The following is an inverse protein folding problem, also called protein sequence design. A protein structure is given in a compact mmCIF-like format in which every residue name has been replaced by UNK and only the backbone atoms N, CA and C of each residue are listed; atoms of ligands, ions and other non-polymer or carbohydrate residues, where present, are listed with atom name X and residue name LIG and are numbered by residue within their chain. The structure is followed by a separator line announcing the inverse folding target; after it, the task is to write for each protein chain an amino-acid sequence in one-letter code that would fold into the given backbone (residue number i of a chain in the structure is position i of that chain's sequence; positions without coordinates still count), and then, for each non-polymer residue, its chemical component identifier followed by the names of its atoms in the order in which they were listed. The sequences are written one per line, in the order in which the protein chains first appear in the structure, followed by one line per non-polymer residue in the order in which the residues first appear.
data_IF_525020001042
#
_entry.id   IF_525020001042
#
_cell.length_a   1.000
_cell.length_b   1.000
_cell.length_c   1.000
_cell.angle_alpha   90.00
_cell.angle_beta   90.00
_cell.angle_gamma   90.00
#
_symmetry.space_group_name_H-M   'P 1'
#
loop_
_entity.id
_entity.type
_entity.pdbx_description
1 polymer ?
#
# COMPACT_ATOMS: atom_id res chain seq x y z
N UNK A 1 -14.61 -2.98 -5.65
CA UNK A 1 -13.48 -4.23 -5.39
C UNK A 1 -13.27 -3.96 -3.90
N UNK A 2 -13.30 -5.34 -3.56
CA UNK A 2 -13.31 -5.80 -2.35
C UNK A 2 -11.66 -5.80 -1.67
N UNK A 3 -12.11 -5.82 -0.14
CA UNK A 3 -10.43 -6.32 0.56
C UNK A 3 -9.18 -6.93 0.34
N UNK A 4 -10.32 -8.02 -0.50
CA UNK A 4 -8.97 -9.21 -1.17
C UNK A 4 -8.70 -8.69 -2.50
N UNK A 5 -9.06 -8.03 -2.95
CA UNK A 5 -8.92 -8.02 -5.00
C UNK A 5 -7.60 -6.97 -4.83
N UNK A 6 -8.21 -5.26 -3.53
CA UNK A 6 -6.91 -4.69 -3.19
C UNK A 6 -5.63 -5.37 -2.84
N UNK A 7 -5.96 -6.29 -1.87
CA UNK A 7 -4.72 -6.87 -1.58
C UNK A 7 -3.46 -7.65 -2.57
N UNK A 8 -4.24 -8.08 -3.33
CA UNK A 8 -3.60 -8.93 -4.51
C UNK A 8 -3.01 -8.21 -5.04
N UNK A 9 -3.85 -6.85 -5.73
CA UNK A 9 -2.82 -5.76 -6.41
C UNK A 9 -2.10 -5.59 -5.78
N UNK A 10 -2.64 -4.64 -4.50
CA UNK A 10 -0.90 -4.30 -3.85
C UNK A 10 0.11 -5.31 -3.84
N UNK A 11 0.34 -6.31 -3.38
CA UNK A 11 0.78 -7.32 -3.86
C UNK A 11 2.24 -7.56 -4.82
N UNK A 12 1.21 -7.81 -5.98
CA UNK A 12 1.61 -7.75 -7.30
C UNK A 12 2.56 -6.79 -7.64
N UNK A 13 1.93 -5.32 -7.49
CA UNK A 13 2.67 -4.10 -7.63
C UNK A 13 3.86 -3.77 -6.39
N UNK A 14 3.89 -4.22 -5.84
CA UNK A 14 5.35 -4.30 -4.50
C UNK A 14 6.11 -5.69 -4.66
N UNK A 15 5.82 -6.91 -5.57
CA UNK A 15 6.38 -7.68 -5.73
C UNK A 15 7.26 -7.16 -6.41
N UNK A 16 7.72 -7.05 -7.68
CA UNK A 16 8.64 -6.64 -8.02
C UNK A 16 9.75 -5.62 -7.64
N UNK A 17 9.47 -4.78 -6.86
CA UNK A 17 10.08 -3.82 -5.84
C UNK A 17 10.63 -4.74 -4.69
N UNK A 18 10.13 -5.73 -4.41
CA UNK A 18 10.60 -6.61 -3.27
C UNK A 18 11.57 -7.60 -3.58
N UNK A 19 11.70 -8.74 -4.26
CA UNK A 19 12.26 -8.92 -5.36
C UNK A 19 13.64 -8.28 -5.41
N UNK A 20 13.84 -7.19 -5.82
CA UNK A 20 14.99 -6.35 -6.26
C UNK A 20 15.31 -6.24 -4.77
N UNK A 21 14.81 -6.03 -4.09
CA UNK A 21 15.58 -5.64 -2.63
C UNK A 21 15.57 -7.01 -2.10
N UNK A 22 15.42 -8.35 -2.48
CA UNK A 22 15.63 -9.83 -1.76
C UNK A 22 14.56 -10.19 -0.99
N UNK A 23 13.23 -9.20 -0.75
CA UNK A 23 12.28 -9.38 0.32
C UNK A 23 11.68 -10.79 -0.88
N UNK A 24 11.09 -11.77 -0.27
CA UNK A 24 9.93 -12.67 -0.80
C UNK A 24 8.33 -12.07 -0.26
N UNK A 25 7.78 -12.51 -1.48
CA UNK A 25 6.58 -11.87 -1.76
C UNK A 25 5.77 -12.45 -0.63
N UNK A 26 5.97 -13.55 0.12
CA UNK A 26 5.24 -14.02 1.43
C UNK A 26 5.76 -12.87 2.62
N UNK A 27 6.91 -12.08 2.51
CA UNK A 27 7.43 -10.87 3.68
C UNK A 27 6.18 -9.85 3.44
N UNK A 28 5.52 -9.89 2.32
CA UNK A 28 5.02 -8.36 1.83
C UNK A 28 3.41 -8.86 2.68
N UNK A 29 3.16 -8.18 3.86
CA UNK A 29 1.84 -8.71 4.14
C UNK A 29 1.66 -7.57 5.63
N UNK A 30 0.69 -7.47 6.33
CA UNK A 30 0.42 -7.57 7.59
C UNK A 30 1.06 -6.01 8.02
N UNK A 31 2.05 -5.80 8.95
CA UNK A 31 2.51 -4.31 9.53
C UNK A 31 3.81 -3.79 8.65
N UNK A 32 3.79 -4.91 7.87
CA UNK A 32 5.23 -4.04 7.05
C UNK A 32 5.45 -3.00 6.35
N UNK A 33 5.97 -2.25 7.10
CA UNK A 33 5.80 -0.30 6.87
C UNK A 33 6.85 -0.46 5.28
N UNK A 34 5.91 0.24 3.75
CA UNK A 34 6.14 0.06 2.51
C UNK A 34 7.25 1.29 2.61
N UNK A 35 7.19 2.57 3.72
CA UNK A 35 8.00 3.67 3.07
C UNK A 35 9.21 3.45 4.10
N UNK A 36 8.90 3.23 5.28
CA UNK A 36 10.15 3.18 6.19
C UNK A 36 11.03 1.47 6.05
N UNK A 37 9.76 0.81 5.44
CA UNK A 37 10.74 -0.84 5.17
C UNK A 37 11.88 -0.07 3.77
N UNK A 38 11.92 0.55 2.99
CA UNK A 38 12.88 0.93 2.01
C UNK A 38 12.14 0.62 0.57
N UNK A 39 10.61 -0.16 0.68
CA UNK A 39 10.31 -0.92 -0.25
C UNK A 39 9.44 0.56 -1.47
N UNK A 40 9.13 1.28 -0.64
CA UNK A 40 8.68 2.83 -1.33
C UNK A 40 9.55 4.09 -1.01
N UNK A 41 9.60 4.41 -1.62
CA UNK A 41 9.84 6.61 -1.30
C UNK A 41 8.51 7.17 -1.32
N UNK A 42 9.00 8.50 -0.14
CA UNK A 42 7.33 9.08 0.02
C UNK A 42 6.72 9.47 -1.46
N UNK A 43 7.32 9.41 -2.81
CA UNK A 43 6.81 9.70 -4.05
C UNK A 43 6.31 8.23 -4.46
N UNK A 44 6.92 7.39 -4.37
CA UNK A 44 5.79 6.21 -4.72
C UNK A 44 4.70 5.44 -4.38
N UNK A 45 4.85 5.72 -2.78
CA UNK A 45 3.33 5.90 -2.13
C UNK A 45 2.60 6.48 -2.45
N UNK A 46 2.82 7.76 -2.68
CA UNK A 46 1.63 8.51 -3.62
C UNK A 46 1.15 8.24 -4.87
N UNK A 47 2.00 7.52 -5.42
CA UNK A 47 1.88 7.16 -7.08
C UNK A 47 1.21 5.67 -7.01
N UNK A 48 1.61 4.83 -5.75
CA UNK A 48 0.99 3.89 -5.11
C UNK A 48 -0.73 4.09 -4.86
N UNK A 49 -0.70 4.95 -4.18
CA UNK A 49 -2.57 5.27 -4.02
C UNK A 49 -3.05 5.27 -5.19
N UNK A 50 -2.45 6.68 -5.12
CA UNK A 50 -3.03 7.35 -6.64
C UNK A 50 -3.80 6.17 -7.53
N UNK A 51 -3.01 5.27 -7.89
CA UNK A 51 -2.98 4.32 -8.78
C UNK A 51 -4.76 3.16 -8.21
N UNK A 52 -3.93 3.23 -6.91
CA UNK A 52 -5.47 2.11 -6.47
C UNK A 52 -6.42 2.86 -6.39
N UNK A 53 -6.60 4.45 -6.08
CA UNK A 53 -8.06 4.95 -6.23
C UNK A 53 -8.51 5.37 -7.55
N UNK A 54 -7.59 5.29 -8.68
CA UNK A 54 -8.53 5.18 -9.89
C UNK A 54 -8.91 3.55 -10.39
N UNK A 55 -8.05 2.70 -9.59
CA UNK A 55 -8.85 1.53 -9.87
C UNK A 55 -9.96 0.94 -9.20
N UNK A 56 -10.02 1.55 -7.53
CA UNK A 56 -10.83 1.52 -6.69
C UNK A 56 -12.13 1.96 -7.27
N UNK A 57 -12.19 3.05 -7.86
CA UNK A 57 -12.75 4.46 -8.05
C UNK A 57 -13.42 5.09 -6.85
N UNK A 58 -12.52 5.24 -5.98
CA UNK A 58 -12.89 5.82 -4.29
C UNK A 58 -11.13 6.86 -4.25
N UNK A 59 -11.54 8.25 -3.39
CA UNK A 59 -9.85 8.91 -3.14
C UNK A 59 -10.28 8.49 -1.79
N UNK A 60 -8.94 8.58 -1.61
CA UNK A 60 -7.94 8.35 -0.05
C UNK A 60 -7.42 9.40 0.44
N UNK A 61 -7.95 10.04 1.42
CA UNK A 61 -7.56 11.31 2.04
C UNK A 61 -5.80 11.13 2.48
N UNK A 62 -5.27 11.56 1.82
CA UNK A 62 -3.36 11.47 2.04
C UNK A 62 -3.38 12.48 2.97
N UNK A 63 -4.08 13.74 3.55
CA UNK A 63 -3.57 14.07 4.06
C UNK A 63 -3.67 13.55 5.71
N UNK A 64 -4.80 12.81 5.71
CA UNK A 64 -5.39 12.31 7.15
C UNK A 64 -4.32 10.92 7.10
N UNK A 65 -3.99 10.23 6.04
CA UNK A 65 -3.37 9.25 5.94
C UNK A 65 -1.59 9.07 6.46
N UNK A 66 -1.14 10.40 6.24
CA UNK A 66 -0.30 10.51 6.72
C UNK A 66 -0.08 10.88 8.24
N UNK A 67 -0.89 11.47 8.94
CA UNK A 67 -1.41 11.72 10.30
C UNK A 67 -1.72 10.35 11.15
N UNK A 68 -1.73 9.12 9.97
CA UNK A 68 -2.47 8.21 11.08
C UNK A 68 -1.29 6.89 11.03
N UNK A 69 -1.33 6.91 12.42
CA UNK A 69 -0.01 6.02 12.41
C UNK A 69 0.07 4.00 11.71
N UNK A 70 0.78 3.92 10.77
CA UNK A 70 0.93 2.62 10.38
C UNK A 70 -0.11 2.80 9.07
N UNK A 71 -0.59 3.54 8.53
CA UNK A 71 -0.73 4.00 7.12
C UNK A 71 -0.02 3.83 6.29
N UNK A 72 1.32 3.71 6.50
CA UNK A 72 2.05 3.20 5.26
C UNK A 72 2.30 1.78 5.28
N UNK A 73 1.83 0.67 6.27
CA UNK A 73 2.02 -0.23 6.21
C UNK A 73 1.06 -0.71 5.20
N UNK A 74 1.29 -2.58 4.82
CA UNK A 74 0.50 -3.19 3.92
C UNK A 74 -1.14 -3.32 4.46
N UNK A 75 -1.08 -3.13 5.32
CA UNK A 75 -2.71 -3.33 6.27
C UNK A 75 -3.08 -1.97 6.50
N UNK A 76 -1.98 -0.99 6.53
CA UNK A 76 -2.66 0.18 6.35
C UNK A 76 -3.06 0.93 5.61
N UNK A 77 -2.51 0.84 4.32
CA UNK A 77 -3.32 0.68 2.85
C UNK A 77 -4.37 0.32 2.56
N UNK A 78 -4.78 -0.98 2.80
CA UNK A 78 -5.78 -1.28 2.79
C UNK A 78 -6.78 -0.55 3.49
N UNK A 79 -6.77 -0.47 4.51
CA UNK A 79 -7.67 0.40 5.79
C UNK A 79 -7.84 1.67 5.73
N UNK A 80 -7.17 2.09 4.79
CA UNK A 80 -7.70 3.23 3.49
C UNK A 80 -8.44 3.03 2.88
N UNK A 81 -9.04 2.14 2.52
CA UNK A 81 -10.04 2.20 1.38
C UNK A 81 -10.94 1.20 1.96
N UNK A 82 -10.77 1.29 3.09
CA UNK A 82 -12.14 0.61 3.95
C UNK A 82 -12.95 0.88 4.76
N UNK A 83 -12.26 2.39 5.16
CA UNK A 83 -12.99 3.70 5.47
C UNK A 83 -14.11 4.18 5.17
N UNK A 84 -15.50 4.10 5.02
CA UNK A 84 -16.54 5.08 4.60
C UNK A 84 -16.40 6.25 4.43
#
# INVERSE_FOLDING_TARGET
MDRTELSQRLRERLVLRAERLGLRADEISGSLDLVRGGLLDSLGFVDLITELEQVAGREVDLANAFDTPGATTFDGVLDLFDRP
#
